data_IF_919773932929
#
_entry.id   IF_919773932929
#
_cell.length_a   1.000
_cell.length_b   1.000
_cell.length_c   1.000
_cell.angle_alpha   90.00
_cell.angle_beta   90.00
_cell.angle_gamma   90.00
#
_symmetry.space_group_name_H-M   'P 1'
#
loop_
_entity.id
_entity.type
_entity.pdbx_description
1 polymer ?
#
# COMPACT_ATOMS: atom_id res chain seq x y z
N UNK A 1 -20.00 -13.35 -23.86
CA UNK A 1 -19.29 -12.09 -24.02
C UNK A 1 -18.22 -11.49 -24.89
N UNK A 2 -17.64 -10.64 -25.13
CA UNK A 2 -16.95 -9.96 -26.47
C UNK A 2 -15.06 -10.32 -25.73
N UNK A 3 -14.76 -10.71 -26.80
CA UNK A 3 -13.32 -10.95 -26.25
C UNK A 3 -11.97 -9.89 -25.29
N UNK A 4 -12.78 -8.88 -26.29
CA UNK A 4 -12.52 -7.73 -25.97
C UNK A 4 -13.82 -5.95 -25.23
N UNK A 5 -12.90 -5.21 -24.62
CA UNK A 5 -13.45 -4.05 -24.00
C UNK A 5 -13.80 -3.11 -25.49
N UNK A 6 -15.42 -3.07 -25.70
CA UNK A 6 -15.35 -1.68 -26.47
C UNK A 6 -16.00 -0.85 -26.00
N UNK A 7 -16.32 0.17 -26.83
CA UNK A 7 -17.22 1.52 -26.51
C UNK A 7 -18.04 1.69 -25.74
N UNK A 8 -19.12 0.78 -26.36
CA UNK A 8 -20.25 0.31 -25.76
C UNK A 8 -20.57 -0.46 -24.73
N UNK A 9 -19.01 -0.73 -24.15
CA UNK A 9 -19.05 -1.28 -22.60
C UNK A 9 -19.13 -0.28 -21.43
N UNK A 10 -18.70 1.05 -21.98
CA UNK A 10 -19.02 2.45 -20.89
C UNK A 10 -19.89 3.51 -21.19
N UNK A 11 -21.05 2.58 -22.49
CA UNK A 11 -22.20 3.93 -22.67
C UNK A 11 -23.29 3.81 -21.94
N UNK A 12 -23.61 2.78 -21.49
CA UNK A 12 -24.67 2.25 -20.38
C UNK A 12 -25.28 1.44 -21.40
N UNK A 13 -27.05 0.76 -21.31
CA UNK A 13 -27.45 -0.04 -21.95
C UNK A 13 -26.73 -1.46 -21.96
N UNK A 14 -27.08 -2.44 -23.02
CA UNK A 14 -27.21 -3.69 -22.58
C UNK A 14 -25.57 -3.92 -22.22
N UNK A 15 -25.04 -3.72 -23.24
CA UNK A 15 -23.55 -4.00 -23.38
C UNK A 15 -22.72 -3.76 -21.54
N UNK A 16 -23.12 -2.36 -21.48
CA UNK A 16 -22.63 -2.25 -20.01
C UNK A 16 -23.33 -2.97 -18.82
N UNK A 17 -24.54 -3.59 -19.18
CA UNK A 17 -24.91 -4.13 -17.89
C UNK A 17 -24.58 -6.00 -18.10
N UNK A 18 -23.94 -5.80 -19.00
CA UNK A 18 -23.38 -7.36 -19.28
C UNK A 18 -22.05 -7.39 -18.87
N UNK A 19 -21.44 -6.17 -19.26
CA UNK A 19 -19.66 -6.17 -18.28
C UNK A 19 -19.76 -6.09 -16.82
N UNK A 20 -21.28 -5.50 -16.24
CA UNK A 20 -21.41 -5.19 -15.01
C UNK A 20 -21.55 -6.52 -14.40
N UNK A 21 -22.38 -7.10 -14.62
CA UNK A 21 -23.03 -8.84 -14.42
C UNK A 21 -22.12 -9.75 -14.74
N UNK A 22 -21.38 -10.35 -15.83
CA UNK A 22 -20.43 -11.25 -16.05
C UNK A 22 -18.92 -11.05 -15.46
N UNK A 23 -18.56 -9.48 -15.15
CA UNK A 23 -17.26 -9.27 -14.82
C UNK A 23 -17.29 -9.23 -13.22
N UNK A 24 -17.87 -7.60 -13.19
CA UNK A 24 -18.05 -7.33 -11.47
C UNK A 24 -18.95 -7.90 -10.70
N UNK A 25 -20.01 -8.24 -11.05
CA UNK A 25 -20.92 -8.73 -10.30
C UNK A 25 -20.36 -10.35 -9.55
N UNK A 26 -19.86 -10.97 -10.64
CA UNK A 26 -19.33 -12.53 -10.53
C UNK A 26 -18.03 -12.71 -9.85
N UNK A 27 -17.45 -11.53 -9.95
CA UNK A 27 -15.94 -11.50 -9.14
C UNK A 27 -16.59 -11.10 -7.70
N UNK A 28 -17.00 -9.91 -7.43
CA UNK A 28 -17.20 -9.21 -5.96
C UNK A 28 -18.75 -8.90 -6.43
N UNK A 29 -19.20 -9.20 -5.89
CA UNK A 29 -20.75 -8.95 -5.81
C UNK A 29 -21.15 -8.98 -4.34
N UNK A 30 -20.81 -7.84 -3.29
CA UNK A 30 -21.52 -7.74 -2.40
C UNK A 30 -22.87 -7.28 -2.48
N UNK A 31 -23.53 -7.94 -0.88
CA UNK A 31 -25.13 -7.53 -0.70
C UNK A 31 -25.72 -5.69 -1.44
N UNK A 32 -24.45 -5.06 -0.59
CA UNK A 32 -24.63 -3.59 -1.09
C UNK A 32 -24.45 -3.11 -2.53
N UNK A 33 -23.64 -3.95 -3.05
CA UNK A 33 -23.33 -3.79 -4.92
C UNK A 33 -24.65 -4.26 -5.28
N UNK A 34 -25.45 -5.60 -5.01
CA UNK A 34 -26.01 -6.19 -5.97
C UNK A 34 -27.67 -5.61 -5.80
N UNK A 35 -27.57 -4.87 -4.84
CA UNK A 35 -28.82 -3.66 -4.89
C UNK A 35 -28.72 -2.59 -6.27
N UNK A 36 -27.94 -2.94 -6.78
CA UNK A 36 -28.30 -1.76 -8.07
C UNK A 36 -28.54 -0.57 -7.71
N UNK A 37 -28.54 0.32 -6.71
CA UNK A 37 -28.72 1.72 -6.15
C UNK A 37 -27.33 2.39 -7.00
N UNK A 38 -27.98 3.77 -7.12
CA UNK A 38 -26.61 4.73 -7.59
C UNK A 38 -25.71 4.93 -6.38
N UNK A 39 -25.87 4.99 -5.29
CA UNK A 39 -25.06 4.73 -4.02
C UNK A 39 -25.46 3.58 -2.95
N UNK A 40 -24.23 2.98 -2.80
CA UNK A 40 -24.17 2.21 -1.62
C UNK A 40 -25.02 3.23 -0.13
N UNK A 41 -25.58 2.57 0.68
CA UNK A 41 -26.07 2.84 1.66
C UNK A 41 -25.85 2.20 3.02
N UNK A 42 -24.92 3.15 4.07
CA UNK A 42 -23.78 2.28 4.48
C UNK A 42 -23.92 2.64 5.90
N UNK A 43 -23.47 2.05 7.22
CA UNK A 43 -24.08 2.19 8.21
C UNK A 43 -23.32 3.32 8.84
N UNK A 44 -23.44 3.58 10.09
CA UNK A 44 -22.66 5.06 10.41
C UNK A 44 -22.00 4.29 11.26
N UNK A 45 -20.85 4.92 11.86
CA UNK A 45 -20.00 4.79 13.08
C UNK A 45 -21.05 4.76 14.73
N UNK A 46 -20.60 3.46 14.99
CA UNK A 46 -20.99 3.52 16.31
C UNK A 46 -20.19 5.01 17.24
N UNK A 47 -21.18 4.57 18.25
CA UNK A 47 -20.96 6.07 19.78
C UNK A 47 -19.38 6.05 20.07
N UNK A 48 -18.47 7.00 19.77
CA UNK A 48 -17.46 6.81 19.67
C UNK A 48 -16.43 6.53 18.89
N UNK A 49 -16.70 5.94 17.57
CA UNK A 49 -16.09 5.84 16.61
C UNK A 49 -15.90 7.01 15.39
N UNK A 50 -14.94 7.15 15.30
CA UNK A 50 -14.52 7.79 13.95
C UNK A 50 -14.66 7.62 12.29
N UNK A 51 -14.82 8.00 11.32
CA UNK A 51 -14.80 7.63 10.12
C UNK A 51 -13.54 7.95 9.52
N UNK A 52 -12.80 6.92 9.17
CA UNK A 52 -11.61 7.24 8.09
C UNK A 52 -11.67 6.87 6.66
N UNK A 53 -11.49 7.65 5.51
CA UNK A 53 -11.54 8.19 4.45
C UNK A 53 -10.24 7.96 3.57
N UNK A 54 -10.02 7.03 2.79
CA UNK A 54 -8.64 7.53 1.68
C UNK A 54 -9.31 6.94 0.18
N UNK A 55 -8.73 7.34 -0.68
CA UNK A 55 -8.59 7.50 -2.11
C UNK A 55 -7.29 7.40 -2.86
N UNK A 56 -6.94 5.93 -3.40
CA UNK A 56 -5.86 5.87 -4.70
C UNK A 56 -6.37 5.79 -5.49
N UNK A 57 -5.16 5.60 -6.64
CA UNK A 57 -5.37 5.69 -8.43
C UNK A 57 -4.39 4.68 -8.42
N UNK A 58 -4.38 3.54 -9.24
CA UNK A 58 -3.37 2.94 -9.64
C UNK A 58 -3.33 2.62 -11.11
N UNK A 59 -2.07 2.94 -11.70
CA UNK A 59 -1.32 3.01 -13.04
C UNK A 59 -0.25 2.49 -13.22
N UNK A 60 -0.31 1.15 -12.54
CA UNK A 60 1.15 0.60 -12.92
C UNK A 60 1.07 -0.24 -14.46
N UNK A 61 2.28 -0.35 -14.73
CA UNK A 61 2.17 -0.92 -16.06
C UNK A 61 3.63 -1.82 -15.75
N UNK A 62 3.95 -3.29 -16.13
CA UNK A 62 2.98 -4.35 -16.72
C UNK A 62 1.40 -4.06 -15.73
N UNK A 63 0.53 -4.75 -16.03
CA UNK A 63 -1.03 -4.45 -14.75
C UNK A 63 -0.47 -6.03 -14.29
N UNK A 64 -0.02 -6.96 -14.78
CA UNK A 64 0.70 -8.48 -14.58
C UNK A 64 1.81 -8.29 -14.39
N UNK A 65 2.13 -8.41 -12.90
CA UNK A 65 3.77 -8.93 -12.55
C UNK A 65 4.09 -10.49 -10.95
N UNK A 66 5.05 -10.89 -10.93
CA UNK A 66 5.01 -11.52 -10.03
C UNK A 66 4.71 -11.50 -8.86
N UNK A 67 3.62 -12.28 -8.67
CA UNK A 67 3.01 -12.14 -7.15
C UNK A 67 1.86 -11.28 -7.11
N UNK A 68 1.52 -10.56 -8.15
CA UNK A 68 -0.16 -9.58 -8.25
C UNK A 68 -0.12 -8.92 -9.34
N UNK A 69 -1.35 -8.21 -9.27
CA UNK A 69 -1.69 -7.34 -10.43
C UNK A 69 -2.36 -5.88 -10.01
N UNK A 70 -2.55 -5.34 -10.91
CA UNK A 70 -2.92 -4.44 -10.51
C UNK A 70 -4.38 -4.21 -9.59
N UNK A 71 -4.88 -4.89 -9.64
CA UNK A 71 -6.33 -4.87 -9.19
C UNK A 71 -6.08 -5.73 -7.35
N UNK A 72 -5.21 -6.24 -7.55
CA UNK A 72 -4.70 -6.59 -5.87
C UNK A 72 -3.63 -5.43 -5.64
N UNK A 73 -2.70 -4.45 -6.23
CA UNK A 73 -2.73 -3.56 -5.75
C UNK A 73 -3.78 -2.52 -5.26
N UNK A 74 -5.06 -2.28 -6.14
CA UNK A 74 -6.07 -1.47 -6.03
C UNK A 74 -6.78 -1.81 -4.72
N UNK A 75 -7.02 -2.94 -4.45
CA UNK A 75 -7.27 -3.46 -2.92
C UNK A 75 -6.91 -3.06 -1.77
N UNK A 76 -4.95 -3.46 -2.08
CA UNK A 76 -3.99 -3.31 -0.82
C UNK A 76 -3.72 -1.92 -0.08
N UNK A 77 -4.24 -0.93 -1.11
CA UNK A 77 -3.21 0.10 -1.14
C UNK A 77 -4.55 1.20 -0.45
N UNK A 78 -5.18 0.92 -0.59
CA UNK A 78 -6.22 2.00 -0.46
C UNK A 78 -6.85 0.87 1.37
N UNK A 79 -6.71 -0.50 1.18
CA UNK A 79 -7.01 -0.72 2.59
C UNK A 79 -6.02 -0.61 3.83
N UNK A 80 -4.81 -0.72 3.29
CA UNK A 80 -3.52 -0.29 4.14
C UNK A 80 -3.52 1.35 4.56
N UNK A 81 -4.04 2.23 3.37
CA UNK A 81 -3.73 4.16 3.93
C UNK A 81 -5.20 4.00 4.84
N UNK A 82 -6.35 3.46 5.11
CA UNK A 82 -7.54 3.41 5.78
C UNK A 82 -7.10 2.46 7.14
N UNK A 83 -6.19 1.83 6.94
CA UNK A 83 -5.98 1.03 8.34
C UNK A 83 -4.34 1.85 8.96
N UNK A 84 -3.85 2.09 8.57
CA UNK A 84 -3.24 3.74 8.69
C UNK A 84 -3.42 4.72 9.96
N UNK A 85 -4.56 4.78 9.77
CA UNK A 85 -5.43 5.84 11.05
C UNK A 85 -5.71 5.10 12.12
N UNK A 86 -5.46 3.74 12.26
CA UNK A 86 -6.43 2.89 12.80
C UNK A 86 -7.42 2.45 13.24
N UNK A 87 -8.15 2.72 11.67
CA UNK A 87 -9.49 2.38 11.35
C UNK A 87 -9.54 0.47 11.21
N UNK A 88 -10.42 0.20 11.55
CA UNK A 88 -10.77 -1.17 10.90
C UNK A 88 -11.27 -0.81 9.31
N UNK A 89 -10.64 -1.15 8.53
CA UNK A 89 -11.58 -0.89 6.80
C UNK A 89 -12.48 -1.70 6.73
N UNK A 90 -13.34 -1.63 6.01
CA UNK A 90 -15.09 -2.22 5.73
C UNK A 90 -15.67 -2.03 4.44
N UNK A 91 -15.59 -0.85 3.68
CA UNK A 91 -16.42 -0.68 2.13
C UNK A 91 -14.92 -0.25 1.31
N UNK A 92 -15.01 -0.23 0.42
CA UNK A 92 -14.70 0.27 -0.90
C UNK A 92 -15.22 0.31 -2.18
N UNK A 93 -15.50 1.88 -2.50
CA UNK A 93 -15.56 1.78 -4.12
C UNK A 93 -14.57 1.61 -4.89
N UNK A 94 -14.82 1.08 -6.46
CA UNK A 94 -14.32 1.10 -7.58
C UNK A 94 -14.24 1.42 -8.68
N UNK A 95 -13.75 2.22 -9.03
CA UNK A 95 -13.89 3.03 -10.17
C UNK A 95 -12.67 2.54 -11.61
N UNK A 96 -13.33 1.94 -12.64
CA UNK A 96 -12.48 1.51 -14.24
C UNK A 96 -12.72 2.67 -15.09
N UNK A 97 -11.14 3.00 -15.20
CA UNK A 97 -11.05 3.90 -16.80
C UNK A 97 -10.51 2.88 -17.38
N UNK A 98 -10.99 2.03 -18.54
CA UNK A 98 -10.68 0.72 -19.55
C UNK A 98 -10.68 1.93 -21.00
N UNK A 99 -9.39 1.28 -21.16
CA UNK A 99 -8.90 1.25 -23.06
C UNK A 99 -9.77 0.77 -23.59
N UNK A 100 -10.43 0.87 -25.04
CA UNK A 100 -11.03 0.34 -26.29
C UNK A 100 -10.51 -1.40 -26.47
N UNK A 101 -10.74 -2.38 -26.09
CA UNK A 101 -9.68 -3.26 -27.40
C UNK A 101 -8.44 -4.20 -25.71
N UNK A 102 -9.09 -3.65 -24.62
CA UNK A 102 -8.79 -4.29 -23.29
C UNK A 102 -9.09 -5.52 -23.30
N UNK A 103 -8.72 -6.77 -23.12
CA UNK A 103 -8.79 -8.20 -23.33
C UNK A 103 -10.11 -8.24 -22.09
N UNK A 104 -10.70 -9.01 -22.16
CA UNK A 104 -11.83 -9.22 -20.97
C UNK A 104 -11.64 -10.33 -19.89
N UNK A 105 -10.84 -11.50 -20.69
CA UNK A 105 -9.89 -12.28 -19.21
C UNK A 105 -9.12 -11.24 -19.02
N UNK A 106 -8.34 -10.33 -19.12
CA UNK A 106 -7.43 -9.69 -18.39
C UNK A 106 -8.02 -9.34 -17.06
N UNK A 107 -8.83 -8.05 -17.97
CA UNK A 107 -9.88 -7.61 -16.95
C UNK A 107 -10.62 -8.77 -15.81
N UNK A 108 -11.22 -9.73 -16.12
CA UNK A 108 -12.12 -10.59 -14.98
C UNK A 108 -10.66 -11.49 -14.38
N UNK A 109 -9.72 -11.46 -14.71
CA UNK A 109 -8.66 -11.94 -14.01
C UNK A 109 -7.75 -10.52 -12.87
N UNK A 110 -8.25 -9.53 -13.11
CA UNK A 110 -7.92 -8.27 -12.17
C UNK A 110 -9.16 -8.43 -11.44
N UNK A 111 -10.06 -8.36 -11.86
CA UNK A 111 -11.17 -8.59 -10.79
C UNK A 111 -11.41 -9.71 -9.93
N UNK A 112 -10.85 -11.05 -10.32
CA UNK A 112 -10.91 -11.61 -8.89
C UNK A 112 -9.95 -11.58 -8.10
N UNK A 113 -8.65 -11.03 -9.03
CA UNK A 113 -7.49 -10.77 -7.80
C UNK A 113 -7.89 -9.65 -6.65
N UNK A 114 -9.03 -8.83 -7.16
CA UNK A 114 -9.32 -7.41 -6.17
C UNK A 114 -10.61 -8.58 -5.17
N UNK A 115 -11.30 -9.24 -5.74
CA UNK A 115 -12.43 -10.51 -5.11
C UNK A 115 -11.58 -10.78 -4.02
N UNK A 116 -10.38 -11.62 -3.99
CA UNK A 116 -9.88 -12.12 -3.61
C UNK A 116 -9.13 -11.22 -1.96
N UNK A 117 -8.68 -10.66 -2.64
CA UNK A 117 -7.90 -9.49 -1.42
C UNK A 117 -8.67 -8.51 -0.47
N UNK A 118 -10.14 -8.45 -1.23
CA UNK A 118 -11.18 -7.75 -0.64
C UNK A 118 -11.64 -8.85 0.51
N UNK A 119 -11.32 -9.81 0.25
CA UNK A 119 -12.19 -11.08 1.28
C UNK A 119 -10.90 -11.45 2.51
N UNK A 120 -9.85 -11.44 1.94
CA UNK A 120 -8.57 -11.57 2.56
C UNK A 120 -8.77 -9.92 3.59
N UNK A 121 -8.71 -8.79 3.14
CA UNK A 121 -9.29 -7.93 4.43
C UNK A 121 -10.28 -7.66 4.94
N UNK A 122 -11.24 -8.68 4.90
CA UNK A 122 -12.72 -8.49 5.42
C UNK A 122 -13.75 -7.06 4.83
N UNK A 123 -13.06 -6.31 3.70
CA UNK A 123 -14.16 -5.51 3.11
C UNK A 123 -14.98 -5.98 1.98
N UNK A 124 -15.48 -5.13 1.95
CA UNK A 124 -16.74 -4.95 0.77
C UNK A 124 -16.42 -4.16 -0.48
N UNK A 125 -16.49 -4.90 -1.44
CA UNK A 125 -16.69 -3.72 -2.59
C UNK A 125 -18.22 -2.98 -2.83
N UNK A 126 -18.65 -2.34 -2.55
CA UNK A 126 -19.85 -1.68 -2.47
C UNK A 126 -20.83 -0.78 -3.32
N UNK A 127 -19.69 -0.21 -4.48
CA UNK A 127 -20.20 0.64 -5.23
C UNK A 127 -18.94 1.23 -6.52
N UNK A 128 -19.21 1.32 -7.62
CA UNK A 128 -18.02 1.30 -8.31
C UNK A 128 -18.62 2.05 -9.67
N UNK A 129 -17.57 2.59 -10.68
CA UNK A 129 -18.51 3.19 -11.79
C UNK A 129 -17.30 2.59 -13.14
N UNK A 130 -17.69 2.66 -14.66
CA UNK A 130 -16.41 1.86 -15.48
C UNK A 130 -16.71 3.21 -16.77
N UNK A 131 -15.39 3.50 -17.46
CA UNK A 131 -15.57 4.15 -18.39
C UNK A 131 -14.95 3.29 -19.54
N UNK A 132 -14.81 3.90 -20.83
CA UNK A 132 -14.32 3.03 -21.62
C UNK A 132 -13.67 4.68 -22.58
N UNK A 133 -12.61 4.35 -22.93
CA UNK A 133 -11.62 5.52 -23.52
C UNK A 133 -11.79 4.74 -24.97
N UNK A 134 -11.85 5.67 -26.08
CA UNK A 134 -11.02 4.74 -27.21
C UNK A 134 -9.29 4.43 -27.42
N UNK A 135 -9.52 3.43 -28.60
CA UNK A 135 -7.95 2.84 -28.30
C UNK A 135 -6.63 4.16 -28.87
N UNK A 136 -5.73 3.98 -27.87
CA UNK A 136 -4.67 5.05 -27.81
C UNK A 136 -4.97 6.09 -26.87
N UNK A 137 -5.95 6.24 -25.90
CA UNK A 137 -6.33 7.39 -25.03
C UNK A 137 -5.74 6.76 -23.81
N UNK A 138 -5.17 5.73 -23.67
CA UNK A 138 -5.18 5.06 -22.20
C UNK A 138 -3.72 3.88 -22.05
N UNK A 139 -3.61 3.32 -21.14
CA UNK A 139 -2.96 2.21 -20.90
C UNK A 139 -3.55 1.02 -21.16
N UNK A 140 -4.74 0.62 -21.84
CA UNK A 140 -5.21 -0.74 -20.74
C UNK A 140 -6.36 -0.53 -20.17
N UNK A 141 -5.85 -0.27 -18.64
CA UNK A 141 -6.46 -0.25 -17.60
C UNK A 141 -6.12 1.04 -16.31
N UNK A 142 -6.84 1.76 -16.09
CA UNK A 142 -6.43 2.72 -14.53
C UNK A 142 -7.75 2.31 -13.89
N UNK A 143 -7.53 2.06 -12.54
CA UNK A 143 -8.31 1.88 -11.66
C UNK A 143 -8.08 3.03 -10.40
N UNK A 144 -9.17 3.17 -9.38
CA UNK A 144 -9.49 3.67 -8.79
C UNK A 144 -10.28 3.81 -7.44
N UNK A 145 -10.04 3.42 -6.12
CA UNK A 145 -10.38 2.76 -5.18
C UNK A 145 -10.58 3.94 -4.61
N UNK A 146 -11.39 3.90 -3.40
CA UNK A 146 -11.93 4.70 -2.31
C UNK A 146 -11.94 3.43 -0.59
N UNK A 147 -11.59 4.27 -0.08
CA UNK A 147 -11.90 3.32 0.96
C UNK A 147 -12.37 4.02 2.71
N UNK A 148 -13.71 3.35 2.87
CA UNK A 148 -14.59 3.52 4.38
C UNK A 148 -13.76 2.48 5.51
N UNK A 149 -13.79 2.97 6.37
CA UNK A 149 -13.07 2.73 7.65
C UNK A 149 -13.40 3.23 8.96
N UNK A 150 -13.58 2.57 10.14
CA UNK A 150 -14.30 2.88 11.49
C UNK A 150 -13.07 2.89 12.10
N UNK A 151 -12.22 4.09 12.93
CA UNK A 151 -11.17 4.00 13.68
C UNK A 151 -12.16 3.56 15.22
N UNK A 152 -11.65 2.77 16.28
CA UNK A 152 -11.82 2.70 17.34
C UNK A 152 -12.15 3.95 18.60
N UNK A 153 -13.27 3.62 19.37
CA UNK A 153 -12.58 4.63 20.43
C UNK A 153 -11.53 4.76 21.24
N UNK A 154 -10.96 5.91 21.16
CA UNK A 154 -9.31 5.73 22.00
C UNK A 154 -8.48 5.59 21.43
N UNK A 155 -8.76 5.37 19.95
CA UNK A 155 -6.94 4.95 19.13
C UNK A 155 -7.21 6.68 18.49
N UNK A 156 -6.39 7.20 18.64
CA UNK A 156 -5.52 8.30 18.20
C UNK A 156 -4.26 7.84 17.69
N UNK A 157 -3.74 7.92 16.40
CA UNK A 157 -2.41 8.05 15.25
C UNK A 157 -2.54 9.19 14.87
N UNK A 158 -0.99 9.67 14.44
CA UNK A 158 -0.40 10.81 14.00
C UNK A 158 0.94 10.70 13.71
N UNK A 159 1.54 11.16 12.57
CA UNK A 159 2.81 11.18 11.89
C UNK A 159 3.61 12.10 13.18
N UNK A 160 2.71 13.09 13.69
CA UNK A 160 3.05 14.55 14.38
C UNK A 160 3.30 13.57 15.92
N UNK A 161 3.07 12.21 15.86
CA UNK A 161 3.22 12.17 17.47
C UNK A 161 4.45 11.29 18.07
N UNK A 162 5.72 11.04 16.98
CA UNK A 162 6.47 10.80 17.04
C UNK A 162 7.80 11.56 18.30
N UNK A 163 8.85 10.72 19.31
CA UNK A 163 8.91 11.81 20.22
C UNK A 163 10.51 10.86 20.49
N UNK A 164 11.63 11.53 20.89
CA UNK A 164 12.50 11.32 21.01
C UNK A 164 12.52 10.01 22.48
N UNK A 165 13.18 8.89 21.73
CA UNK A 165 13.01 7.80 22.56
C UNK A 165 12.60 6.61 21.78
N UNK A 166 11.47 7.06 21.27
CA UNK A 166 10.64 5.74 20.46
C UNK A 166 11.40 5.12 19.67
N UNK A 167 11.03 3.85 19.23
CA UNK A 167 11.42 3.14 17.91
C UNK A 167 10.87 2.85 16.87
N UNK A 168 11.87 3.08 15.80
CA UNK A 168 11.16 2.65 14.60
C UNK A 168 11.12 1.29 14.13
N UNK A 169 10.23 0.71 13.45
CA UNK A 169 9.74 -0.59 12.93
C UNK A 169 9.46 -0.28 11.74
N UNK A 170 10.29 -1.35 10.78
CA UNK A 170 9.38 -2.02 9.84
C UNK A 170 8.81 -3.79 9.72
N UNK A 171 7.45 -3.61 9.02
CA UNK A 171 7.07 -4.57 8.88
C UNK A 171 7.82 -6.04 8.01
N UNK A 172 8.37 -5.77 7.38
CA UNK A 172 9.72 -6.68 6.93
C UNK A 172 10.37 -6.06 5.71
N UNK A 173 10.71 -6.83 4.63
CA UNK A 173 11.52 -6.75 3.77
C UNK A 173 11.65 -5.46 2.75
N UNK A 174 12.14 -4.72 2.55
CA UNK A 174 12.40 -3.01 1.28
C UNK A 174 12.70 -3.69 0.20
N UNK A 175 11.69 -2.70 -0.40
CA UNK A 175 12.52 -3.27 -2.27
C UNK A 175 11.48 -4.05 -3.13
N UNK A 176 10.84 -4.60 -2.91
CA UNK A 176 10.55 -6.30 -3.03
C UNK A 176 9.43 -5.71 -4.54
N UNK A 177 8.56 -4.62 -4.26
CA UNK A 177 7.40 -4.00 -5.01
C UNK A 177 8.92 -3.83 -6.88
N UNK A 178 9.19 -2.67 -6.04
CA UNK A 178 9.59 -1.75 -6.93
C UNK A 178 10.48 -2.59 -7.80
N UNK A 179 11.22 -3.28 -7.52
CA UNK A 179 11.65 -4.11 -7.87
C UNK A 179 11.74 -5.41 -8.87
N UNK A 180 10.72 -5.77 -8.52
CA UNK A 180 9.30 -7.17 -9.08
C UNK A 180 8.78 -6.44 -10.66
N UNK A 181 8.28 -4.93 -10.13
CA UNK A 181 7.94 -4.38 -11.61
C UNK A 181 8.83 -3.74 -12.07
N UNK A 182 9.97 -3.42 -12.38
CA UNK A 182 10.97 -3.08 -13.21
C UNK A 182 12.03 -4.21 -13.80
N UNK A 183 11.96 -5.13 -12.97
CA UNK A 183 12.51 -6.64 -13.86
C UNK A 183 11.39 -6.82 -14.58
N UNK A 184 10.37 -6.80 -14.33
CA UNK A 184 9.42 -6.92 -15.96
C UNK A 184 9.34 -6.13 -16.82
N UNK A 185 9.41 -4.55 -16.81
CA UNK A 185 9.73 -3.44 -17.85
C UNK A 185 10.49 -3.74 -18.72
N UNK A 186 11.91 -3.56 -17.99
CA UNK A 186 13.25 -4.06 -18.58
C UNK A 186 13.43 -5.41 -19.07
N UNK A 187 12.62 -6.99 -18.75
CA UNK A 187 12.90 -7.96 -19.21
C UNK A 187 13.80 -8.67 -18.63
N UNK A 188 14.14 -8.16 -17.26
CA UNK A 188 15.34 -8.41 -16.69
C UNK A 188 14.98 -10.31 -16.21
N UNK A 189 16.10 -11.18 -16.30
CA UNK A 189 16.08 -11.98 -15.35
C UNK A 189 16.96 -12.52 -14.47
N UNK A 190 16.33 -11.77 -13.58
CA UNK A 190 17.17 -12.19 -12.16
C UNK A 190 17.19 -13.36 -12.02
N UNK A 191 18.05 -14.16 -11.42
CA UNK A 191 18.21 -15.65 -11.16
C UNK A 191 17.87 -15.91 -9.97
N UNK A 192 16.88 -15.09 -9.20
CA UNK A 192 15.54 -15.39 -8.07
C UNK A 192 14.64 -14.73 -8.06
N UNK A 193 13.87 -15.74 -7.45
CA UNK A 193 12.11 -15.78 -7.34
C UNK A 193 11.95 -14.41 -6.59
N UNK A 194 12.18 -13.10 -7.18
CA UNK A 194 11.86 -11.60 -6.99
C UNK A 194 10.15 -11.22 -7.29
N UNK A 195 9.12 -11.27 -6.20
CA UNK A 195 7.26 -11.01 -6.42
C UNK A 195 7.33 -10.07 -5.12
N UNK A 196 6.11 -9.44 -5.93
CA UNK A 196 5.57 -7.87 -5.17
C UNK A 196 5.57 -8.55 -3.63
N UNK A 197 5.89 -7.42 -2.78
CA UNK A 197 5.43 -7.16 -1.27
C UNK A 197 3.87 -7.02 -1.41
N UNK A 198 2.79 -6.48 -1.99
CA UNK A 198 1.76 -6.13 -1.80
C UNK A 198 0.61 -7.18 -1.05
N UNK A 199 0.13 -6.59 -0.42
CA UNK A 199 -0.83 -7.38 1.13
C UNK A 199 -1.52 -6.67 1.48
N UNK A 200 -2.61 -7.03 2.22
CA UNK A 200 -3.37 -6.43 3.08
C UNK A 200 -3.00 -5.98 4.35
N UNK A 201 -2.69 -4.66 5.30
CA UNK A 201 -1.95 -5.54 6.44
C UNK A 201 -2.90 -4.59 7.61
N UNK A 202 -4.23 -4.54 6.95
CA UNK A 202 -4.64 -3.84 8.41
C UNK A 202 -5.17 -5.24 9.26
N UNK A 203 -5.15 -6.45 9.26
CA UNK A 203 -5.02 -6.97 9.86
C UNK A 203 -3.77 -7.57 10.62
N UNK A 204 -2.90 -6.93 10.51
CA UNK A 204 -1.28 -6.32 11.48
C UNK A 204 -1.19 -5.54 11.86
N UNK A 205 -2.12 -4.62 11.89
CA UNK A 205 -1.98 -3.11 11.64
C UNK A 205 -2.93 -3.72 13.60
N UNK A 206 -3.97 -4.24 13.34
CA UNK A 206 -5.04 -4.23 14.49
C UNK A 206 -4.35 -4.72 15.52
N UNK A 207 -3.32 -5.77 15.25
CA UNK A 207 -2.89 -6.81 16.01
C UNK A 207 -1.24 -6.24 17.09
N UNK A 208 -0.93 -5.18 15.97
CA UNK A 208 0.05 -4.19 16.82
C UNK A 208 -0.66 -3.32 17.44
N UNK A 209 -1.65 -2.72 17.20
CA UNK A 209 -2.41 -1.86 17.95
C UNK A 209 -2.72 -2.65 19.47
N UNK A 210 -2.89 -3.66 19.59
CA UNK A 210 -3.22 -4.46 20.70
C UNK A 210 -2.50 -4.64 21.49
N UNK A 211 -0.95 -4.69 21.26
CA UNK A 211 0.01 -5.35 21.52
C UNK A 211 0.95 -3.90 22.46
N UNK A 212 0.77 -3.23 21.16
CA UNK A 212 1.40 -1.71 21.95
C UNK A 212 0.53 -0.49 21.59
N UNK A 213 -0.52 -0.20 22.45
CA UNK A 213 -1.84 0.73 22.42
C UNK A 213 -1.12 2.06 21.70
N UNK A 214 0.44 2.44 22.91
CA UNK A 214 0.69 3.55 22.67
C UNK A 214 1.27 3.81 21.37
N UNK A 215 1.11 3.35 20.38
CA UNK A 215 1.67 3.43 19.03
C UNK A 215 1.80 4.43 18.31
N UNK A 216 2.64 5.36 17.67
CA UNK A 216 2.39 7.04 17.41
C UNK A 216 2.07 6.56 16.28
N UNK A 217 2.18 6.40 14.74
CA UNK A 217 1.64 6.01 13.77
C UNK A 217 2.31 5.05 13.25
N UNK A 218 1.17 4.80 12.13
CA UNK A 218 1.51 3.74 10.65
C UNK A 218 1.94 4.54 9.64
N UNK A 219 2.69 4.29 8.35
CA UNK A 219 3.08 4.51 7.44
C UNK A 219 3.52 3.48 6.40
N UNK A 220 2.49 3.41 5.38
CA UNK A 220 3.57 2.46 4.22
C UNK A 220 4.06 3.66 3.31
N UNK A 221 5.77 3.00 3.34
CA UNK A 221 6.64 3.31 2.49
C UNK A 221 6.23 3.02 1.11
N UNK A 222 5.68 3.67 0.43
CA UNK A 222 5.12 3.21 -0.90
C UNK A 222 5.81 4.24 -1.75
N UNK A 223 5.66 4.96 -2.84
CA UNK A 223 6.33 6.25 -3.30
C UNK A 223 7.68 6.90 -2.64
N UNK A 224 8.79 6.83 -3.06
CA UNK A 224 10.00 7.17 -2.32
C UNK A 224 10.17 6.22 -1.59
N UNK A 225 9.57 5.24 -0.84
CA UNK A 225 10.34 4.53 -0.25
C UNK A 225 10.39 4.59 1.09
N UNK A 226 11.23 3.91 2.02
CA UNK A 226 11.22 3.96 3.47
C UNK A 226 12.07 5.33 3.66
N UNK A 227 13.04 5.86 2.80
CA UNK A 227 13.51 7.38 2.81
C UNK A 227 12.66 8.35 2.67
N UNK A 228 11.61 8.54 1.90
CA UNK A 228 10.52 9.43 1.87
C UNK A 228 9.15 9.64 3.24
N UNK A 229 9.49 8.20 3.41
CA UNK A 229 7.96 8.35 4.49
C UNK A 229 8.88 8.58 5.57
N UNK A 230 9.57 8.34 5.88
CA UNK A 230 10.81 8.29 7.32
C UNK A 230 11.13 10.00 7.42
N UNK A 231 11.46 10.41 6.34
CA UNK A 231 11.51 12.51 6.22
C UNK A 231 10.41 13.05 6.49
N UNK A 232 9.05 12.29 6.40
CA UNK A 232 8.20 13.12 6.50
C UNK A 232 7.43 13.05 8.18
N UNK A 233 7.67 11.94 8.17
CA UNK A 233 7.51 11.41 9.27
C UNK A 233 8.03 12.60 10.78
N UNK A 234 9.42 12.55 10.44
CA UNK A 234 10.49 13.13 10.76
C UNK A 234 10.37 15.24 11.24
N UNK A 235 9.83 15.07 9.74
CA UNK A 235 9.30 16.51 9.17
C UNK A 235 7.56 17.14 10.43
N UNK A 236 6.66 15.93 10.13
CA UNK A 236 5.49 15.93 11.04
C UNK A 236 5.71 16.04 12.55
N UNK A 237 6.39 15.24 13.34
CA UNK A 237 6.87 15.33 14.51
C UNK A 237 7.78 16.54 15.20
N UNK A 238 9.02 17.46 13.93
CA UNK A 238 9.83 17.83 14.59
C UNK A 238 11.23 17.61 15.30
N UNK A 239 11.39 16.14 15.11
CA UNK A 239 12.37 15.31 15.46
C UNK A 239 13.09 14.95 14.52
N UNK A 240 14.16 14.27 14.69
CA UNK A 240 15.22 13.35 14.28
C UNK A 240 15.09 12.22 13.90
N UNK A 241 15.29 11.42 12.69
CA UNK A 241 15.39 9.66 12.70
C UNK A 241 16.75 9.19 12.68
N UNK A 242 17.55 8.47 12.85
CA UNK A 242 18.42 7.24 12.88
C UNK A 242 18.11 5.78 12.79
N UNK A 243 18.46 5.44 11.73
CA UNK A 243 18.17 4.50 10.98
C UNK A 243 19.56 3.45 11.16
N UNK A 244 19.77 1.60 11.58
CA UNK A 244 20.81 1.25 11.71
C UNK A 244 20.42 0.49 10.37
N UNK A 245 21.58 0.79 9.48
CA UNK A 245 21.51 -0.01 7.92
C UNK A 245 21.63 -1.24 8.30
N UNK A 246 22.40 -1.99 8.78
CA UNK A 246 22.11 -3.48 8.75
C UNK A 246 20.92 -4.15 9.91
N UNK A 247 20.33 -3.50 10.14
CA UNK A 247 19.03 -3.93 10.98
C UNK A 247 18.35 -3.60 9.99
N UNK A 248 17.87 -2.96 8.80
CA UNK A 248 16.85 -2.89 7.55
C UNK A 248 17.28 -4.31 7.00
N UNK A 249 15.78 -4.92 7.39
CA UNK A 249 15.65 -6.29 5.97
C UNK A 249 15.66 -5.92 4.81
N UNK A 250 16.63 -6.59 3.58
CA UNK A 250 16.46 -6.49 1.93
C UNK A 250 16.81 -7.78 1.67
N UNK A 251 16.10 -8.17 0.85
CA UNK A 251 16.75 -10.22 0.19
C UNK A 251 17.76 -9.17 -0.28
N UNK A 252 18.81 -10.21 -0.30
CA UNK A 252 20.31 -10.00 -1.49
C UNK A 252 19.81 -9.98 -2.98
N UNK A 253 18.73 -10.83 -3.66
CA UNK A 253 18.54 -10.58 -4.90
C UNK A 253 17.97 -8.94 -4.82
N UNK A 254 17.21 -8.57 -4.35
CA UNK A 254 17.14 -7.42 -4.23
C UNK A 254 17.71 -6.22 -4.28
N UNK A 255 19.03 -5.95 -3.09
CA UNK A 255 19.77 -5.58 -3.35
C UNK A 255 21.04 -5.84 -4.17
N UNK A 256 21.15 -6.87 -4.78
CA UNK A 256 21.75 -7.10 -6.13
C UNK A 256 21.43 -6.21 -7.51
N UNK A 257 20.03 -6.60 -7.64
CA UNK A 257 18.76 -5.79 -8.78
C UNK A 257 19.65 -4.19 -7.82
N UNK A 258 19.36 -3.59 -7.35
CA UNK A 258 19.59 -2.23 -6.98
C UNK A 258 21.11 -1.84 -7.32
N UNK A 259 21.83 -2.25 -6.71
CA UNK A 259 23.26 -2.16 -6.78
C UNK A 259 23.59 -2.09 -8.63
N UNK A 260 23.27 -2.98 -9.55
CA UNK A 260 23.26 -3.46 -10.96
C UNK A 260 22.36 -2.15 -11.60
N UNK A 261 20.89 -1.69 -11.21
CA UNK A 261 20.31 -0.46 -11.77
C UNK A 261 21.12 0.65 -11.39
N UNK A 262 21.81 0.93 -10.00
CA UNK A 262 22.03 2.17 -9.35
C UNK A 262 20.92 2.43 -9.08
N UNK A 263 20.43 1.87 -8.44
CA UNK A 263 18.97 2.31 -7.26
C UNK A 263 19.49 2.58 -6.16
N UNK A 264 19.08 3.02 -4.95
CA UNK A 264 19.13 3.09 -3.43
C UNK A 264 17.91 2.36 -2.86
N UNK A 265 18.29 1.23 -2.46
CA UNK A 265 16.91 0.48 -1.82
C UNK A 265 15.75 1.24 -0.89
N UNK A 266 16.37 2.53 -0.09
CA UNK A 266 15.61 3.01 0.76
C UNK A 266 14.78 3.72 0.33
N UNK A 267 14.63 4.20 -1.30
CA UNK A 267 13.99 4.82 -2.24
C UNK A 267 13.10 4.23 -3.15
N UNK A 268 13.32 2.63 -3.15
CA UNK A 268 12.18 1.83 -3.98
C UNK A 268 11.23 1.58 -3.15
N UNK A 269 9.83 1.42 -3.84
CA UNK A 269 8.27 1.61 -3.81
C UNK A 269 8.22 -0.01 -2.63
N UNK A 270 6.92 0.20 -2.11
CA UNK A 270 6.94 -1.48 -1.33
C UNK A 270 5.26 -0.90 -1.49
N UNK A 271 4.36 -2.08 -1.21
CA UNK A 271 2.75 -2.07 -1.40
C UNK A 271 2.28 -2.94 -0.49
N UNK A 272 3.01 -3.59 0.39
CA UNK A 272 2.83 -4.47 1.64
C UNK A 272 3.75 -4.67 2.24
N UNK A 273 4.11 -3.14 2.82
CA UNK A 273 5.13 -3.11 3.61
C UNK A 273 4.78 -1.90 4.88
N UNK A 274 4.91 -2.24 6.13
CA UNK A 274 4.39 -1.07 7.37
C UNK A 274 5.52 -0.37 7.97
N UNK A 275 5.79 0.85 7.96
CA UNK A 275 6.37 1.84 9.55
C UNK A 275 5.68 1.87 10.38
N UNK A 276 6.07 1.67 11.06
CA UNK A 276 5.39 1.77 12.79
C UNK A 276 6.28 2.75 13.61
N UNK A 277 5.73 3.51 14.54
CA UNK A 277 6.64 4.21 15.15
C UNK A 277 6.00 3.94 16.88
N UNK A 278 6.66 3.37 17.77
CA UNK A 278 6.09 3.20 19.08
C UNK A 278 7.21 3.58 20.15
N UNK A 279 6.54 3.76 21.35
CA UNK A 279 7.64 4.02 22.88
C UNK A 279 8.75 2.70 22.62
N UNK A 280 9.46 3.50 23.57
CA UNK A 280 10.51 2.03 24.05
C UNK A 280 10.02 0.96 24.06
N UNK A 281 9.15 0.93 25.46
CA UNK A 281 8.89 -0.10 26.40
C UNK A 281 7.81 -1.19 25.71
N UNK A 282 7.78 -0.35 24.74
CA UNK A 282 6.07 -1.58 23.68
C UNK A 282 6.93 -2.17 22.58
N UNK A 283 8.42 -1.82 22.28
CA UNK A 283 8.68 -2.02 20.73
C UNK A 283 8.86 -3.45 20.52
N UNK A 284 9.49 -4.01 21.96
CA UNK A 284 9.34 -5.95 21.74
C UNK A 284 7.78 -6.46 21.16
N UNK A 285 7.35 -5.69 22.11
CA UNK A 285 5.54 -6.37 21.55
C UNK A 285 4.74 -5.96 20.89
N UNK A 286 5.13 -4.65 19.73
CA UNK A 286 4.84 -4.57 18.44
C UNK A 286 5.66 -5.44 17.67
N UNK A 287 6.99 -5.87 17.54
CA UNK A 287 8.00 -6.71 16.91
C UNK A 287 7.20 -8.19 17.12
N UNK A 288 7.24 -8.52 17.79
CA UNK A 288 6.61 -9.77 18.32
C UNK A 288 5.15 -9.74 17.66
N UNK A 289 4.54 -9.17 17.92
CA UNK A 289 2.69 -8.90 17.09
C UNK A 289 2.79 -9.05 15.31
N UNK A 290 3.88 -8.34 14.94
CA UNK A 290 4.37 -8.51 13.90
C UNK A 290 4.68 -9.92 13.25
N UNK A 291 5.90 -10.38 14.01
CA UNK A 291 6.53 -11.54 13.43
C UNK A 291 5.15 -12.42 13.63
N UNK A 292 4.15 -12.64 14.33
CA UNK A 292 3.09 -13.49 14.37
C UNK A 292 1.99 -13.25 13.05
N UNK A 293 2.22 -12.72 12.46
CA UNK A 293 1.43 -12.27 11.20
C UNK A 293 2.35 -12.98 10.25
N UNK A 294 1.67 -13.45 9.38
CA UNK A 294 2.28 -13.85 7.55
C UNK A 294 2.76 -12.88 7.20
N UNK A 295 2.21 -11.72 7.36
CA UNK A 295 2.97 -10.38 6.45
C UNK A 295 4.03 -9.81 7.41
N UNK A 296 4.50 -9.62 8.14
CA UNK A 296 5.58 -9.66 9.62
C UNK A 296 6.41 -10.15 9.70
N UNK A 297 6.53 -11.42 9.28
CA UNK A 297 7.76 -12.33 9.57
C UNK A 297 9.07 -12.27 9.55
N UNK A 298 9.19 -11.20 8.40
CA UNK A 298 10.77 -10.63 8.24
C UNK A 298 10.55 -8.49 9.38
N UNK A 299 9.64 -8.56 9.91
CA UNK A 299 9.83 -6.90 10.72
C UNK A 299 11.02 -7.31 11.67
N UNK A 300 11.34 -5.74 11.98
CA UNK A 300 12.58 -5.46 12.44
C UNK A 300 12.08 -3.67 12.95
N UNK A 301 13.09 -4.01 14.45
CA UNK A 301 13.61 -2.72 14.47
C UNK A 301 14.50 -2.40 13.67
N UNK A 302 14.32 -1.17 12.87
CA UNK A 302 15.14 -0.21 12.25
C UNK A 302 16.08 0.69 13.13
N UNK A 303 15.30 1.27 13.66
CA UNK A 303 16.02 3.02 14.03
C UNK A 303 15.45 3.20 15.62
N UNK A 304 15.46 4.58 15.72
CA UNK A 304 15.17 5.50 17.07
C UNK A 304 14.83 6.58 16.86
N UNK A 305 13.95 7.50 17.22
CA UNK A 305 13.65 9.02 17.23
C UNK A 305 14.54 9.59 18.50
N UNK A 306 15.42 10.52 17.66
CA UNK A 306 15.89 11.41 18.71
C UNK A 306 15.89 13.32 18.25
N UNK A 307 16.64 13.34 19.28
CA UNK A 307 16.07 15.07 19.41
C UNK A 307 16.69 15.64 18.61
N UNK A 308 15.96 16.49 17.63
CA UNK A 308 16.31 17.42 16.84
C UNK A 308 17.49 18.78 17.16
N UNK A 309 18.39 19.11 17.05
CA UNK A 309 19.25 20.29 17.50
C UNK A 309 18.03 21.39 17.09
N UNK A 310 18.18 22.81 17.63
CA UNK A 310 17.09 23.72 17.27
C UNK A 310 17.46 24.55 15.89
N UNK A 311 18.57 24.20 15.60
CA UNK A 311 19.04 25.30 14.77
C UNK A 311 19.19 24.88 13.28
N UNK A 312 18.18 23.86 13.32
CA UNK A 312 18.34 22.92 11.24
C UNK A 312 16.91 22.27 11.54
N UNK A 313 16.56 21.94 10.27
CA UNK A 313 15.56 21.28 10.13
C UNK A 313 15.65 19.72 10.10
N UNK A 314 14.46 18.96 10.50
CA UNK A 314 14.02 17.47 11.04
C UNK A 314 14.83 16.50 9.69
N UNK A 315 15.96 15.73 10.17
CA UNK A 315 16.75 14.64 9.30
C UNK A 315 16.34 13.50 10.00
N UNK A 316 16.34 12.73 8.65
CA UNK A 316 17.08 11.19 8.72
C UNK A 316 18.61 10.83 8.46
N UNK A 317 19.05 10.72 9.63
CA UNK A 317 20.29 9.79 9.31
C UNK A 317 20.42 8.18 9.26
N UNK A 318 21.50 7.39 8.40
CA UNK A 318 21.60 6.08 8.73
C UNK A 318 22.70 5.76 8.93
N UNK A 319 23.00 5.10 10.12
CA UNK A 319 24.14 4.75 10.62
C UNK A 319 24.57 3.69 9.91
N UNK A 320 25.71 3.42 9.18
CA UNK A 320 26.35 2.14 8.60
C UNK A 320 27.26 1.37 9.29
N UNK A 321 27.48 0.23 8.96
CA UNK A 321 28.07 -1.02 10.10
C UNK A 321 29.09 -0.70 10.41
N UNK A 322 29.84 0.25 9.84
CA UNK A 322 31.32 1.02 10.76
C UNK A 322 31.09 2.51 11.62
N UNK A 323 29.57 2.33 11.56
CA UNK A 323 29.13 3.75 12.52
C UNK A 323 29.25 4.75 12.22
N UNK A 324 29.94 5.08 11.22
CA UNK A 324 29.75 6.62 10.20
C UNK A 324 28.18 7.03 9.95
N UNK A 325 27.37 8.35 9.94
CA UNK A 325 26.25 8.54 9.47
C UNK A 325 26.18 9.41 8.05
N UNK A 326 25.18 8.74 7.61
CA UNK A 326 24.81 9.49 6.05
C UNK A 326 23.39 9.71 6.32
N UNK A 327 23.60 11.01 5.53
CA UNK A 327 21.88 11.40 5.34
C UNK A 327 21.47 10.39 4.39
N UNK A 328 19.80 10.52 4.91
CA UNK A 328 19.15 9.50 4.21
C UNK A 328 18.02 10.89 3.84
N UNK A 329 18.25 11.13 2.29
CA UNK A 329 17.25 12.57 1.45
C UNK A 329 16.70 11.82 1.28
N UNK A 330 15.32 12.40 0.95
CA UNK A 330 14.08 12.16 0.06
C UNK A 330 14.13 12.28 -1.59
N UNK A 331 13.78 11.28 -1.78
CA UNK A 331 14.37 11.62 -3.90
C UNK A 331 14.15 12.73 -4.14
N UNK A 332 14.98 13.50 -5.26
CA UNK A 332 14.52 14.76 -5.85
C UNK A 332 14.34 14.09 -7.35
N UNK A 333 12.73 14.54 -7.77
CA UNK A 333 12.29 13.47 -8.98
C UNK A 333 11.90 11.94 -9.03
N UNK A 334 11.98 11.02 -9.97
CA UNK A 334 11.45 10.03 -10.30
C UNK A 334 12.51 8.70 -10.56
N UNK A 335 12.50 7.78 -9.25
CA UNK A 335 13.14 6.96 -9.51
C UNK A 335 12.71 5.68 -10.34
N UNK A 336 11.41 5.42 -10.22
CA UNK A 336 10.23 4.17 -10.35
C UNK A 336 9.19 4.74 -10.70
N UNK A 337 8.97 5.14 -12.00
CA UNK A 337 7.47 5.98 -12.73
C UNK A 337 6.77 4.92 -12.70
N UNK A 338 5.23 4.88 -12.49
CA UNK A 338 3.83 4.07 -12.09
C UNK A 338 4.07 2.73 -12.05
N UNK A 339 4.77 3.33 -10.75
CA UNK A 339 5.10 1.75 -10.25
C UNK A 339 3.74 0.96 -8.94
N UNK A 340 2.95 1.76 -9.14
CA UNK A 340 1.33 1.62 -8.69
C UNK A 340 0.49 2.33 -8.79
#
# INVERSE_FOLDING_TARGET
>A
MDETVLLGHGSGGTMMKRIIDEVFYEAYGSTELLEGNDAASLPAPSEGERLAYSTDSFVVTPHFFPGGDIGKLAVCGTVNDVATSGAVPKYLSCGFILEEGFPVADLKQICHSMAQMAKEAGVHIVTGDTKVVNHGHGDGVFINTSGVGFIPAGVELSGAFCKPGDKILVSGTIGDHGITVMACREELSFNADIQTDAAPLNHLIAEVLAAAPDTRCFRDPTRGGLASTLNELADQSDVDFIVEEDAVPVKDAVRGACEMLGYDVYQVANEGKMVCVVPADQADAALEAMRANKYGVDAAIIGEVVEKPEDRSSRVSIRTGFGALRIMDMLVGEQLPRIC
#
